data_IF_352434126012
#
_entry.id   IF_352434126012
#
_cell.length_a   1.000
_cell.length_b   1.000
_cell.length_c   1.000
_cell.angle_alpha   90.00
_cell.angle_beta   90.00
_cell.angle_gamma   90.00
#
_symmetry.space_group_name_H-M   'P 1'
#
loop_
_entity.id
_entity.type
_entity.pdbx_description
1 polymer ?
#
# COMPACT_ATOMS: atom_id res chain seq x y z
N UNK A 1 11.09 -29.85 0.51
CA UNK A 1 10.65 -29.06 1.43
C UNK A 1 10.63 -27.85 1.35
N UNK A 2 11.86 -26.74 0.88
CA UNK A 2 11.77 -25.88 0.79
C UNK A 2 11.03 -24.62 -0.23
N UNK A 3 10.90 -25.45 -1.24
CA UNK A 3 10.36 -25.04 -2.64
C UNK A 3 8.42 -24.89 -2.44
N UNK A 4 8.09 -26.35 -1.55
CA UNK A 4 6.59 -25.89 -1.16
C UNK A 4 6.70 -25.14 -0.04
N UNK A 5 7.50 -24.48 0.69
CA UNK A 5 7.38 -23.09 1.53
C UNK A 5 7.46 -21.35 0.61
N UNK A 6 7.97 -21.67 -0.24
CA UNK A 6 8.17 -20.73 -1.95
C UNK A 6 6.77 -20.63 -2.76
N UNK A 7 6.75 -21.56 -3.06
CA UNK A 7 5.35 -21.26 -3.27
C UNK A 7 4.30 -20.81 -2.46
N UNK A 8 3.65 -21.35 -1.36
CA UNK A 8 3.38 -21.26 -0.71
C UNK A 8 3.33 -19.02 -0.45
N UNK A 9 4.24 -18.91 0.07
CA UNK A 9 5.01 -16.95 -0.18
C UNK A 9 4.41 -16.53 -0.97
N UNK A 10 4.80 -16.93 -1.92
CA UNK A 10 4.51 -16.43 -3.49
C UNK A 10 3.04 -16.08 -4.12
N UNK A 11 2.37 -17.33 -3.82
CA UNK A 11 0.96 -17.10 -3.41
C UNK A 11 0.09 -15.80 -2.56
N UNK A 12 0.55 -16.10 -1.60
CA UNK A 12 0.46 -15.05 -1.03
C UNK A 12 0.68 -13.77 -0.97
N UNK A 13 1.59 -13.49 -1.46
CA UNK A 13 2.31 -11.94 -2.16
C UNK A 13 1.11 -11.94 -3.22
N UNK A 14 0.91 -12.86 -4.36
CA UNK A 14 0.30 -12.07 -6.01
C UNK A 14 -1.49 -11.92 -5.02
N UNK A 15 -1.10 -12.85 -3.80
CA UNK A 15 -3.09 -12.44 -3.64
C UNK A 15 -3.79 -11.50 -3.25
N UNK A 16 -2.82 -10.37 -3.14
CA UNK A 16 -3.16 -8.66 -2.56
C UNK A 16 -2.77 -8.94 -0.80
N UNK A 17 -2.66 -9.92 -0.10
CA UNK A 17 -2.49 -9.82 1.30
C UNK A 17 -1.54 -8.91 1.38
N UNK A 18 -0.79 -8.52 1.05
CA UNK A 18 0.37 -7.45 2.00
C UNK A 18 -0.05 -6.63 2.53
N UNK A 19 -1.16 -5.78 1.64
CA UNK A 19 -1.20 -4.38 2.24
C UNK A 19 -2.21 -4.38 3.92
N UNK A 20 -2.60 -5.74 3.90
CA UNK A 20 -3.47 -6.29 5.04
C UNK A 20 -2.26 -6.41 6.43
N UNK A 21 -1.56 -7.14 5.54
CA UNK A 21 -0.25 -7.92 6.88
C UNK A 21 0.59 -6.94 7.14
N UNK A 22 0.73 -5.96 6.28
CA UNK A 22 2.21 -5.11 6.59
C UNK A 22 1.22 -3.83 7.50
N UNK A 23 -0.35 -3.47 7.13
CA UNK A 23 -1.08 -2.67 8.12
C UNK A 23 -0.86 -3.13 9.65
N UNK A 24 -1.42 -4.72 9.56
CA UNK A 24 -1.52 -4.97 11.11
C UNK A 24 -0.36 -4.89 11.82
N UNK A 25 1.08 -5.33 10.94
CA UNK A 25 2.43 -5.52 11.54
C UNK A 25 2.56 -4.58 12.10
N UNK A 26 2.69 -3.01 11.42
CA UNK A 26 2.86 -1.88 12.17
C UNK A 26 1.84 -1.65 13.27
N UNK A 27 0.55 -1.95 13.30
CA UNK A 27 -0.42 -2.02 14.34
C UNK A 27 0.54 -2.44 15.76
N UNK A 28 0.78 -3.72 15.93
CA UNK A 28 1.38 -4.39 16.88
C UNK A 28 2.70 -4.10 17.06
N UNK A 29 3.41 -3.31 16.04
CA UNK A 29 4.51 -2.85 16.68
C UNK A 29 5.25 -2.66 17.26
N UNK A 30 4.63 -2.21 18.38
CA UNK A 30 4.77 -1.69 19.62
C UNK A 30 4.46 -2.94 21.07
N UNK A 31 3.99 -3.89 20.76
CA UNK A 31 3.96 -5.47 21.26
C UNK A 31 4.59 -6.36 21.15
N UNK A 32 4.96 -6.45 19.35
CA UNK A 32 6.22 -7.64 19.37
C UNK A 32 7.78 -7.04 19.01
N UNK A 33 8.28 -7.64 19.22
CA UNK A 33 10.07 -7.65 19.42
C UNK A 33 10.72 -7.70 17.61
N UNK A 34 10.03 -8.41 17.20
CA UNK A 34 10.35 -9.23 15.66
C UNK A 34 8.61 -9.12 14.70
N UNK A 35 9.17 -7.58 13.97
CA UNK A 35 7.85 -7.81 12.45
C UNK A 35 8.06 -9.23 11.76
N UNK A 36 9.49 -9.34 10.96
CA UNK A 36 9.66 -9.78 9.76
C UNK A 36 8.94 -11.59 10.36
N UNK A 37 9.27 -12.12 11.46
CA UNK A 37 8.55 -12.99 12.01
C UNK A 37 7.26 -13.41 12.05
N UNK A 38 6.52 -12.15 12.33
CA UNK A 38 4.94 -12.15 11.99
C UNK A 38 4.85 -11.68 10.56
N UNK A 39 5.58 -11.52 9.83
CA UNK A 39 4.96 -11.41 8.43
C UNK A 39 4.71 -12.61 7.60
N UNK A 40 6.26 -13.24 7.88
CA UNK A 40 6.60 -14.61 7.30
C UNK A 40 5.67 -15.27 7.60
N UNK A 41 5.11 -15.72 8.84
CA UNK A 41 4.00 -16.41 9.34
C UNK A 41 2.91 -16.01 8.70
N UNK A 42 2.73 -14.56 8.75
CA UNK A 42 1.28 -14.52 8.11
C UNK A 42 0.96 -15.21 6.75
N UNK A 43 2.14 -14.79 5.78
CA UNK A 43 2.27 -15.31 4.54
C UNK A 43 2.25 -16.77 4.08
N UNK A 44 3.03 -17.51 5.09
CA UNK A 44 2.70 -18.70 5.23
C UNK A 44 1.55 -19.43 5.28
N UNK A 45 0.65 -19.04 6.45
CA UNK A 45 -0.81 -19.89 6.62
C UNK A 45 -1.84 -19.04 5.70
N UNK A 46 -1.39 -17.77 5.06
CA UNK A 46 -2.04 -17.12 3.68
C UNK A 46 -2.04 -18.14 3.00
N UNK A 47 -0.45 -18.29 2.38
CA UNK A 47 -0.48 -19.50 1.32
C UNK A 47 -0.84 -20.48 1.33
N UNK A 48 -0.78 -21.35 2.70
CA UNK A 48 -1.32 -22.77 2.57
C UNK A 48 -2.59 -22.76 2.64
N UNK A 49 -3.66 -21.78 3.07
CA UNK A 49 -5.06 -21.52 2.94
C UNK A 49 -5.62 -21.57 1.54
N UNK A 50 -4.99 -20.67 0.99
CA UNK A 50 -5.08 -20.06 -0.47
C UNK A 50 -4.92 -21.32 -1.34
N UNK A 51 -4.00 -22.24 -1.11
CA UNK A 51 -3.38 -23.34 -1.63
C UNK A 51 -5.15 -24.40 -1.17
N UNK A 52 -5.63 -24.31 -0.36
CA UNK A 52 -6.30 -25.38 0.25
C UNK A 52 -7.38 -25.22 0.07
N UNK A 53 -8.21 -23.83 -0.07
CA UNK A 53 -9.12 -23.09 -0.44
C UNK A 53 -9.59 -22.38 -1.93
N UNK A 54 -8.00 -23.02 -2.95
CA UNK A 54 -8.45 -22.48 -4.24
C UNK A 54 -9.59 -22.70 -4.98
N UNK A 55 -10.73 -23.61 -5.03
CA UNK A 55 -11.94 -24.22 -5.39
C UNK A 55 -13.18 -23.98 -4.47
N UNK A 56 -12.57 -23.56 -3.42
CA UNK A 56 -13.85 -23.66 -2.18
C UNK A 56 -15.02 -22.04 -2.33
N UNK A 57 -14.84 -21.29 -3.42
CA UNK A 57 -15.64 -20.40 -3.56
C UNK A 57 -15.97 -19.14 -2.60
N UNK A 58 -15.08 -19.49 -1.55
CA UNK A 58 -14.89 -18.17 -0.13
C UNK A 58 -14.14 -16.64 -0.85
N UNK A 59 -14.79 -16.05 0.26
CA UNK A 59 -13.97 -14.57 -0.11
C UNK A 59 -12.71 -14.46 -0.18
N UNK A 60 -11.72 -14.40 -0.44
CA UNK A 60 -10.25 -14.18 -0.21
C UNK A 60 -9.62 -13.31 0.36
N UNK A 61 -10.62 -12.09 0.59
CA UNK A 61 -10.51 -10.75 1.71
C UNK A 61 -10.64 -11.39 2.91
N UNK A 62 -11.47 -11.82 3.45
CA UNK A 62 -12.25 -12.66 4.43
C UNK A 62 -11.00 -13.38 5.25
N UNK A 63 -10.75 -14.35 3.92
CA UNK A 63 -10.03 -15.73 4.76
C UNK A 63 -8.69 -14.82 5.28
N UNK A 64 -8.16 -14.17 4.17
CA UNK A 64 -7.14 -13.52 4.48
C UNK A 64 -6.78 -12.58 6.03
N UNK A 65 -7.99 -12.05 6.17
CA UNK A 65 -7.97 -10.97 7.63
C UNK A 65 -8.12 -11.62 8.72
N UNK A 66 -8.82 -12.85 8.51
CA UNK A 66 -9.02 -13.99 9.73
C UNK A 66 -8.08 -14.81 9.63
N UNK A 67 -7.14 -14.81 9.27
CA UNK A 67 -5.51 -15.90 9.42
C UNK A 67 -5.40 -14.42 10.20
N UNK A 68 -4.74 -13.41 9.38
CA UNK A 68 -3.51 -12.35 10.21
C UNK A 68 -4.77 -12.13 11.76
N UNK A 69 -5.79 -12.12 11.72
CA UNK A 69 -6.77 -11.82 13.62
C UNK A 69 -5.82 -13.09 14.29
N UNK A 70 -5.77 -14.17 13.34
CA UNK A 70 -5.66 -15.48 14.36
C UNK A 70 -4.17 -15.65 14.39
N UNK A 71 -3.21 -15.10 13.29
CA UNK A 71 -1.84 -14.81 13.66
C UNK A 71 -1.43 -13.87 14.73
N UNK A 72 -1.86 -12.98 15.05
CA UNK A 72 -1.97 -12.11 15.86
C UNK A 72 -2.23 -12.37 17.40
N UNK A 73 -3.08 -13.34 17.31
CA UNK A 73 -3.57 -14.07 18.59
C UNK A 73 -2.34 -14.92 19.00
N UNK A 74 -1.92 -15.71 18.27
CA UNK A 74 -0.94 -16.65 18.68
C UNK A 74 0.19 -15.72 18.54
N UNK A 75 0.49 -14.74 18.23
CA UNK A 75 2.10 -13.86 18.96
C UNK A 75 1.84 -13.24 20.17
N UNK A 76 0.82 -12.27 20.42
CA UNK A 76 0.24 -11.51 21.48
C UNK A 76 -0.04 -12.69 22.73
N UNK A 77 -0.22 -14.28 22.63
CA UNK A 77 -0.18 -14.75 24.08
C UNK A 77 0.47 -15.80 23.94
N UNK A 78 1.87 -15.19 23.01
CA UNK A 78 3.06 -15.98 23.06
C UNK A 78 2.78 -17.55 23.44
N UNK A 79 2.06 -18.18 22.80
CA UNK A 79 2.00 -19.73 22.47
C UNK A 79 2.80 -19.80 21.39
N UNK A 80 3.05 -19.07 20.83
CA UNK A 80 4.11 -19.63 19.37
C UNK A 80 5.84 -19.39 20.05
N UNK A 81 6.44 -20.54 19.90
CA UNK A 81 8.01 -20.16 19.84
C UNK A 81 8.83 -19.73 18.38
N UNK A 82 9.73 -19.04 18.81
CA UNK A 82 10.47 -18.27 16.96
C UNK A 82 10.25 -18.80 15.95
N UNK A 83 9.45 -19.10 15.12
CA UNK A 83 9.80 -19.86 13.92
C UNK A 83 10.34 -18.36 12.89
N UNK A 84 12.10 -18.94 12.48
CA UNK A 84 12.67 -18.13 12.29
C UNK A 84 12.57 -18.67 10.41
N UNK A 85 11.92 -18.20 9.80
CA UNK A 85 11.75 -18.31 8.34
C UNK A 85 13.37 -17.82 7.37
N UNK A 86 13.92 -18.89 7.21
CA UNK A 86 15.43 -18.35 6.48
C UNK A 86 14.15 -17.50 5.11
N UNK A 87 14.79 -16.19 5.09
CA UNK A 87 14.12 -14.97 4.17
C UNK A 87 15.67 -15.07 2.72
N UNK A 88 16.12 -16.06 2.61
CA UNK A 88 16.78 -16.35 1.32
C UNK A 88 16.64 -18.25 0.48
N UNK A 89 15.97 -17.56 -0.28
CA UNK A 89 15.73 -19.18 -0.80
C UNK A 89 16.22 -18.92 -2.52
N UNK A 90 17.38 -19.78 -2.17
CA UNK A 90 17.88 -20.33 -3.32
C UNK A 90 17.47 -21.20 -4.40
N UNK A 91 16.61 -20.57 -5.58
CA UNK A 91 16.28 -21.84 -6.97
C UNK A 91 17.51 -23.09 -7.04
N UNK A 92 16.96 -24.02 -7.70
CA UNK A 92 18.00 -25.44 -7.94
C UNK A 92 18.69 -24.53 -9.34
N UNK A 93 18.27 -23.94 -9.65
CA UNK A 93 19.16 -22.67 -10.70
C UNK A 93 20.03 -21.68 -10.59
N UNK A 94 20.11 -21.22 -9.38
CA UNK A 94 20.67 -20.50 -8.71
C UNK A 94 20.40 -19.19 -8.48
N UNK A 95 19.19 -18.81 -9.07
CA UNK A 95 18.22 -18.02 -9.13
C UNK A 95 17.65 -17.59 -7.76
N UNK A 96 18.00 -16.01 -7.14
CA UNK A 96 17.75 -15.57 -5.99
C UNK A 96 16.23 -15.59 -5.66
N UNK A 97 15.43 -15.77 -5.59
CA UNK A 97 14.30 -14.70 -5.57
C UNK A 97 13.96 -13.86 -4.47
N UNK A 98 13.68 -12.93 -3.82
CA UNK A 98 14.09 -11.37 -3.59
C UNK A 98 12.66 -11.35 -3.98
N UNK A 99 11.43 -11.62 -2.92
CA UNK A 99 9.81 -10.27 -3.53
C UNK A 99 10.21 -9.11 -3.09
N UNK A 100 9.45 -8.18 -4.34
CA UNK A 100 9.75 -7.05 -4.85
C UNK A 100 9.40 -6.32 -3.80
N UNK A 101 10.23 -5.30 -2.70
CA UNK A 101 9.97 -4.44 -1.86
C UNK A 101 8.80 -3.40 -2.69
N UNK A 102 8.03 -4.02 -1.75
CA UNK A 102 6.67 -3.26 -2.21
C UNK A 102 6.44 -1.98 -1.22
N UNK A 103 7.04 -1.67 -0.47
CA UNK A 103 7.61 -0.89 1.07
C UNK A 103 8.05 0.48 0.11
N UNK A 104 8.92 0.26 -0.48
CA UNK A 104 9.54 1.34 -1.39
C UNK A 104 9.04 2.07 -2.33
N UNK A 105 7.72 1.06 -3.02
CA UNK A 105 6.77 2.27 -3.37
C UNK A 105 5.82 3.12 -3.05
N UNK A 106 5.71 2.89 -1.73
CA UNK A 106 4.55 2.95 -0.78
C UNK A 106 4.83 4.25 -0.15
N UNK A 107 6.43 4.19 0.30
CA UNK A 107 7.03 5.68 0.63
C UNK A 107 7.10 6.45 -0.30
N UNK A 108 7.47 5.99 -1.54
CA UNK A 108 7.63 7.04 -3.31
C UNK A 108 6.13 7.64 -3.21
N UNK A 109 5.01 7.23 -3.24
CA UNK A 109 4.00 7.58 -2.96
C UNK A 109 3.72 8.89 -1.85
N UNK A 110 3.81 8.32 -0.54
CA UNK A 110 3.96 9.41 0.78
C UNK A 110 4.78 10.69 0.38
N UNK A 111 6.06 10.51 -0.15
CA UNK A 111 6.68 11.73 -0.25
C UNK A 111 6.23 12.56 -1.84
N UNK A 112 6.00 11.87 -2.59
CA UNK A 112 5.12 12.40 -3.76
C UNK A 112 3.79 13.24 -3.05
N UNK A 113 3.35 12.72 -2.45
CA UNK A 113 2.19 13.92 -1.88
C UNK A 113 2.77 14.72 -1.10
N UNK A 114 3.52 14.53 -0.49
CA UNK A 114 4.26 15.54 0.98
C UNK A 114 4.48 16.63 -0.25
N UNK A 115 5.48 16.45 -1.04
CA UNK A 115 5.73 17.73 -1.86
C UNK A 115 4.60 18.58 -3.09
N UNK A 116 3.89 17.54 -3.12
CA UNK A 116 2.21 18.10 -3.52
C UNK A 116 2.51 19.31 -2.64
N UNK A 117 1.81 18.63 -1.32
CA UNK A 117 1.07 19.88 -0.62
C UNK A 117 1.84 20.51 0.21
N UNK A 118 3.42 20.55 0.10
CA UNK A 118 4.41 21.96 0.53
C UNK A 118 4.25 22.83 -0.84
N UNK A 119 4.15 22.44 -2.29
CA UNK A 119 3.40 23.35 -3.14
C UNK A 119 2.96 23.76 -3.21
N UNK A 120 1.38 23.62 -2.46
CA UNK A 120 0.48 24.08 -2.28
C UNK A 120 0.28 24.90 -1.08
N UNK A 121 1.36 25.01 -0.39
CA UNK A 121 0.87 25.94 1.40
C UNK A 121 0.87 27.04 0.93
N UNK A 122 0.94 27.76 0.26
CA UNK A 122 1.23 29.26 0.72
C UNK A 122 -0.11 29.69 -0.46
N UNK A 123 -0.72 28.94 -1.56
CA UNK A 123 -1.90 28.89 -1.99
C UNK A 123 -2.63 28.62 -1.45
N UNK A 124 -3.92 29.45 -1.18
CA UNK A 124 -5.64 28.64 -1.00
C UNK A 124 -6.43 27.57 -2.44
N UNK A 125 -5.86 28.51 -3.62
CA UNK A 125 -6.81 28.03 -4.55
C UNK A 125 -6.15 26.44 -4.90
N UNK A 126 -4.47 26.74 -5.21
CA UNK A 126 -3.85 25.22 -5.11
C UNK A 126 -4.46 24.04 -4.18
N UNK A 127 -4.22 24.69 -2.47
CA UNK A 127 -5.11 23.49 -1.59
C UNK A 127 -6.67 23.44 -2.24
N UNK A 128 -7.24 23.69 -2.55
CA UNK A 128 -8.62 23.44 -3.22
C UNK A 128 -8.44 22.37 -4.44
N UNK A 129 -7.54 22.96 -5.05
CA UNK A 129 -7.35 21.65 -6.33
C UNK A 129 -7.10 20.57 -5.48
N UNK A 130 -5.51 20.18 -4.66
CA UNK A 130 -5.17 19.24 -4.03
C UNK A 130 -6.38 18.39 -3.27
N UNK A 131 -7.12 19.00 -2.80
CA UNK A 131 -8.48 18.19 -1.88
C UNK A 131 -9.21 17.68 -2.81
N UNK A 132 -9.95 17.87 -4.08
CA UNK A 132 -10.42 17.61 -5.10
C UNK A 132 -10.03 16.44 -5.47
N UNK A 133 -8.46 16.54 -5.98
CA UNK A 133 -8.01 15.75 -6.91
C UNK A 133 -7.59 14.52 -5.84
N UNK A 134 -7.70 14.78 -4.52
CA UNK A 134 -7.43 13.40 -3.68
C UNK A 134 -9.25 12.73 -3.27
N UNK A 135 -10.29 13.63 -4.10
CA UNK A 135 -11.71 12.97 -4.03
C UNK A 135 -11.54 12.22 -4.99
N UNK A 136 -10.57 12.20 -5.87
CA UNK A 136 -11.09 11.57 -7.54
C UNK A 136 -11.68 12.00 -8.59
N UNK A 137 -11.98 13.74 -8.15
CA UNK A 137 -12.58 14.42 -9.35
C UNK A 137 -10.98 15.27 -9.90
N UNK A 138 -10.96 14.74 -11.51
CA UNK A 138 -9.97 15.71 -12.40
C UNK A 138 -10.97 16.00 -13.13
N UNK A 139 -11.97 15.97 -13.36
CA UNK A 139 -12.27 17.37 -14.12
C UNK A 139 -12.11 18.49 -14.16
N UNK A 140 -11.00 19.32 -15.35
CA UNK A 140 -10.75 20.63 -14.66
C UNK A 140 -11.90 21.87 -15.09
N UNK A 141 -13.58 21.28 -15.72
CA UNK A 141 -14.42 22.31 -16.23
C UNK A 141 -14.81 22.36 -14.72
N UNK A 142 -15.16 20.95 -13.56
CA UNK A 142 -16.17 21.36 -12.35
C UNK A 142 -15.29 22.07 -11.86
N UNK A 143 -13.74 21.65 -11.38
CA UNK A 143 -13.20 21.99 -11.15
C UNK A 143 -12.64 23.84 -10.79
N UNK A 144 -12.66 24.14 -12.10
CA UNK A 144 -12.79 26.05 -12.10
C UNK A 144 -14.02 26.62 -12.23
N UNK A 145 -15.51 25.77 -12.20
CA UNK A 145 -16.59 26.18 -11.60
C UNK A 145 -16.19 26.79 -10.77
N UNK A 146 -15.97 25.51 -9.38
CA UNK A 146 -16.08 25.64 -8.19
C UNK A 146 -15.19 26.52 -7.39
N UNK A 147 -13.69 26.84 -8.13
CA UNK A 147 -12.74 27.77 -8.21
C UNK A 147 -13.56 29.64 -8.15
N UNK A 148 -14.15 29.45 -9.33
CA UNK A 148 -14.79 30.64 -10.03
C UNK A 148 -15.97 31.00 -8.51
N UNK A 149 -16.91 29.79 -8.75
CA UNK A 149 -17.95 30.14 -7.14
C UNK A 149 -17.24 30.62 -5.86
N UNK A 150 -16.02 30.15 -5.42
CA UNK A 150 -15.23 30.20 -4.30
C UNK A 150 -14.33 31.36 -4.09
N UNK A 151 -13.97 31.65 -5.04
CA UNK A 151 -12.74 32.53 -5.42
C UNK A 151 -12.92 33.61 -5.94
N UNK A 152 -13.83 33.60 -6.54
CA UNK A 152 -14.41 35.18 -8.40
C UNK A 152 -13.68 34.64 -9.18
N UNK A 153 -14.02 35.05 -10.43
CA UNK A 153 -13.28 35.12 -11.58
C UNK A 153 -13.66 34.66 -12.45
N UNK A 154 -13.19 34.50 -13.50
CA UNK A 154 -13.75 33.77 -14.48
C UNK A 154 -13.17 32.45 -14.82
N UNK A 155 -14.24 31.28 -14.62
CA UNK A 155 -13.55 29.83 -14.91
C UNK A 155 -12.66 29.62 -16.12
N UNK A 156 -12.84 30.27 -16.91
CA UNK A 156 -11.52 30.09 -17.96
C UNK A 156 -10.08 30.16 -17.25
N UNK A 157 -9.91 31.35 -16.90
CA UNK A 157 -8.96 31.63 -15.82
C UNK A 157 -8.38 30.35 -15.11
N UNK A 158 -9.33 30.20 -14.62
CA UNK A 158 -9.00 28.94 -13.42
C UNK A 158 -8.90 27.67 -13.65
N UNK A 159 -9.38 27.43 -15.05
CA UNK A 159 -8.82 25.97 -15.88
C UNK A 159 -7.41 26.72 -16.40
N UNK A 160 -7.37 27.52 -17.19
CA UNK A 160 -5.82 28.13 -17.56
C UNK A 160 -4.55 27.78 -15.60
N UNK A 161 -4.86 28.09 -14.65
CA UNK A 161 -4.56 28.48 -13.60
C UNK A 161 -4.37 26.72 -13.43
N UNK A 162 -5.18 25.86 -13.18
CA UNK A 162 -4.97 24.08 -13.13
C UNK A 162 -4.28 23.99 -13.74
N UNK A 163 -4.17 23.78 -15.17
CA UNK A 163 -3.30 23.32 -16.17
C UNK A 163 -1.48 23.97 -15.89
N UNK A 164 -1.52 24.94 -15.35
CA UNK A 164 0.05 25.15 -15.02
C UNK A 164 0.29 24.83 -13.86
N UNK A 165 -0.38 24.95 -13.20
CA UNK A 165 -0.30 24.14 -11.39
C UNK A 165 -0.08 22.75 -11.64
N UNK A 166 -0.59 21.77 -12.30
CA UNK A 166 -0.34 20.72 -12.78
C UNK A 166 1.30 20.16 -13.43
N UNK A 167 1.13 20.80 -14.28
CA UNK A 167 3.00 21.34 -15.15
C UNK A 167 3.47 21.26 -14.52
N UNK A 168 3.70 22.33 -13.55
CA UNK A 168 3.95 22.49 -12.25
C UNK A 168 4.63 21.92 -10.79
N UNK A 169 3.42 20.75 -10.86
CA UNK A 169 3.64 19.39 -10.43
C UNK A 169 4.50 18.77 -10.84
N UNK A 170 3.95 18.36 -11.98
CA UNK A 170 4.85 17.06 -12.76
C UNK A 170 6.26 17.90 -12.64
N UNK A 171 6.70 18.63 -12.98
CA UNK A 171 8.03 19.14 -13.47
C UNK A 171 8.93 18.83 -11.79
N UNK A 172 8.32 19.27 -10.63
CA UNK A 172 8.74 18.85 -9.86
C UNK A 172 8.82 17.85 -9.14
N UNK A 173 7.91 16.51 -9.77
CA UNK A 173 7.96 15.06 -9.21
C UNK A 173 9.14 14.27 -10.19
N UNK A 174 9.51 14.79 -11.31
CA UNK A 174 10.37 14.37 -12.15
C UNK A 174 11.40 15.02 -12.39
N UNK A 175 12.21 16.11 -11.06
CA UNK A 175 12.89 16.73 -10.96
C UNK A 175 13.84 16.08 -9.77
#
# INVERSE_FOLDING_TARGET
MKEKQLNRIKIALESGAVPYVIRESERIAHLIPDFTSFEQECYWRIGKALLAFRDNGREKKALIQKIIRSVRADFLTGKKRRIRYDTSFEGEDGTVWEPEDISANVVGEVLLKEKIALLAQDDPRKKTILAIWNRGCTNDSEISSLLAKRFGGNPESHRKFIRRFRVHCQNQLTA
#
